data_IF_584358561458
#
_entry.id   IF_584358561458
#
_cell.length_a   1.000
_cell.length_b   1.000
_cell.length_c   1.000
_cell.angle_alpha   90.00
_cell.angle_beta   90.00
_cell.angle_gamma   90.00
#
_symmetry.space_group_name_H-M   'P 1'
#
loop_
_entity.id
_entity.type
_entity.pdbx_description
1 polymer ?
#
# COMPACT_ATOMS: atom_id res chain seq x y z
N UNK A 1 2.12 -12.00 -6.45
CA UNK A 1 2.29 -10.64 -6.02
C UNK A 1 3.03 -9.82 -4.79
N UNK A 2 2.98 -10.38 -3.10
CA UNK A 2 3.65 -9.93 -2.36
C UNK A 2 5.74 -10.42 -3.14
N UNK A 3 5.16 -11.89 -2.75
CA UNK A 3 6.53 -12.30 -3.50
C UNK A 3 7.59 -11.52 -4.38
N UNK A 4 6.90 -10.69 -5.17
CA UNK A 4 7.19 -9.93 -6.76
C UNK A 4 7.37 -8.60 -6.14
N UNK A 5 6.61 -8.19 -5.02
CA UNK A 5 6.76 -6.86 -4.74
C UNK A 5 7.93 -6.65 -3.67
N UNK A 6 8.68 -7.19 -2.61
CA UNK A 6 9.71 -7.87 -1.76
C UNK A 6 11.16 -7.85 -2.84
N UNK A 7 10.80 -8.41 -4.17
CA UNK A 7 12.38 -7.99 -4.97
C UNK A 7 12.44 -6.50 -5.67
N UNK A 8 10.88 -6.36 -6.19
CA UNK A 8 10.86 -4.96 -6.44
C UNK A 8 11.72 -3.77 -5.84
N UNK A 9 11.57 -3.95 -4.25
CA UNK A 9 12.03 -3.18 -3.65
C UNK A 9 14.08 -3.08 -2.97
N UNK A 10 13.60 -4.66 -2.35
CA UNK A 10 15.01 -4.65 -2.32
C UNK A 10 16.13 -5.16 -3.26
N UNK A 11 15.88 -4.70 -4.21
CA UNK A 11 16.77 -5.44 -5.85
C UNK A 11 17.07 -3.53 -5.87
N UNK A 12 16.41 -2.60 -5.52
CA UNK A 12 16.93 -1.25 -5.25
C UNK A 12 17.30 -0.88 -4.50
N UNK A 13 16.96 -0.67 -3.67
CA UNK A 13 17.45 -0.04 -1.59
C UNK A 13 17.68 -1.41 -1.17
N UNK A 14 17.98 -2.78 -1.25
CA UNK A 14 17.94 -3.58 -0.40
C UNK A 14 17.50 -3.65 0.46
N UNK A 15 16.40 -3.48 0.82
CA UNK A 15 15.29 -3.06 2.21
C UNK A 15 14.18 -2.97 1.64
N UNK A 16 12.94 -3.41 1.87
CA UNK A 16 11.60 -3.18 1.42
C UNK A 16 10.52 -2.49 2.46
N UNK A 17 9.38 -1.61 2.21
CA UNK A 17 8.99 -0.48 3.34
C UNK A 17 8.49 -1.56 4.31
N UNK A 18 8.03 -2.27 3.97
CA UNK A 18 7.33 -3.08 5.05
C UNK A 18 7.75 -4.93 4.72
N UNK A 19 7.52 -5.54 5.45
CA UNK A 19 7.55 -7.36 5.69
C UNK A 19 6.47 -8.11 5.65
N UNK A 20 6.30 -9.23 4.94
CA UNK A 20 5.12 -9.77 5.16
C UNK A 20 3.68 -9.76 5.93
N UNK A 21 4.20 -9.74 7.13
CA UNK A 21 3.75 -9.96 8.60
C UNK A 21 3.50 -8.40 8.98
N UNK A 22 3.80 -6.97 8.21
CA UNK A 22 3.40 -5.91 8.60
C UNK A 22 2.26 -5.76 7.47
N UNK A 23 2.40 -6.30 6.75
CA UNK A 23 1.48 -6.21 5.34
C UNK A 23 0.16 -6.82 5.75
N UNK A 24 0.10 -8.08 6.40
CA UNK A 24 -0.81 -8.60 6.67
C UNK A 24 -1.75 -8.15 8.03
N UNK A 25 -1.11 -7.89 9.03
CA UNK A 25 -1.33 -7.19 10.18
C UNK A 25 -2.24 -5.83 9.70
N UNK A 26 -1.85 -4.91 9.05
CA UNK A 26 -2.51 -3.73 8.45
C UNK A 26 -4.02 -4.56 7.58
N UNK A 27 -3.69 -5.58 6.27
CA UNK A 27 -5.00 -6.16 6.26
C UNK A 27 -5.97 -6.52 6.61
N UNK A 28 -5.23 -7.04 8.31
CA UNK A 28 -6.05 -7.34 9.48
C UNK A 28 -6.95 -6.62 10.25
N UNK A 29 -6.01 -5.57 10.47
CA UNK A 29 -6.48 -4.14 11.25
C UNK A 29 -7.09 -3.14 10.53
N UNK A 30 -6.89 -2.70 9.32
CA UNK A 30 -7.93 -1.55 8.59
C UNK A 30 -7.80 -1.94 7.38
N UNK A 31 -8.70 -3.00 7.20
CA UNK A 31 -8.32 -3.62 5.19
C UNK A 31 -9.21 -2.67 4.73
N UNK A 32 -10.22 -1.76 5.58
CA UNK A 32 -10.36 -0.11 4.48
C UNK A 32 -9.65 0.61 3.91
N UNK A 33 -8.63 0.28 4.54
CA UNK A 33 -7.63 1.41 3.88
C UNK A 33 -6.33 0.99 2.91
N UNK A 34 -6.99 0.37 2.53
CA UNK A 34 -6.41 -0.85 1.33
C UNK A 34 -6.89 -1.30 -0.16
N UNK A 35 -6.06 -1.30 -0.98
CA UNK A 35 -7.23 -1.20 -2.48
C UNK A 35 -5.98 -1.81 -3.39
N UNK A 36 -6.90 -2.98 -4.02
CA UNK A 36 -6.05 -4.36 -4.34
C UNK A 36 -6.61 -3.73 -6.40
N UNK A 37 -5.80 -3.70 -7.67
CA UNK A 37 -5.78 -3.87 -8.88
C UNK A 37 -5.68 -5.91 -9.01
N UNK A 38 -6.97 -6.59 -9.28
CA UNK A 38 -6.87 -7.76 -10.14
C UNK A 38 -7.22 -8.19 -11.65
N UNK A 39 -6.51 -8.85 -11.94
CA UNK A 39 -7.08 -9.06 -13.53
C UNK A 39 -6.51 -10.83 -13.32
N UNK A 40 -8.09 -11.43 -14.40
CA UNK A 40 -7.79 -12.83 -14.31
C UNK A 40 -7.53 -13.52 -13.03
N UNK A 41 -8.25 -12.70 -11.72
CA UNK A 41 -7.88 -13.20 -10.41
C UNK A 41 -6.77 -12.86 -9.84
N UNK A 42 -5.42 -12.60 -10.55
CA UNK A 42 -4.31 -12.09 -10.09
C UNK A 42 -4.05 -10.64 -9.73
N UNK A 43 -3.87 -10.29 -8.31
CA UNK A 43 -3.79 -9.44 -8.10
C UNK A 43 -2.33 -8.56 -8.96
N UNK A 44 -2.66 -7.45 -9.63
CA UNK A 44 -1.35 -6.95 -10.50
C UNK A 44 -1.00 -5.73 -9.94
N UNK A 45 -2.01 -5.03 -9.25
CA UNK A 45 -1.12 -3.74 -8.08
C UNK A 45 -1.97 -3.41 -6.89
N UNK A 46 -1.40 -3.19 -6.01
CA UNK A 46 -2.07 -2.24 -4.94
C UNK A 46 -1.32 -1.16 -4.28
N UNK A 47 -2.01 -0.56 -3.06
CA UNK A 47 -2.01 0.38 -2.01
C UNK A 47 -2.03 -0.72 -0.76
N UNK A 48 -1.20 -0.43 0.25
CA UNK A 48 -1.56 -0.41 2.08
C UNK A 48 -1.24 1.07 2.63
N UNK A 49 -2.40 1.27 3.28
CA UNK A 49 -2.58 2.48 3.82
C UNK A 49 -2.82 2.11 5.53
N UNK A 50 -3.05 3.29 6.29
CA UNK A 50 -3.12 3.46 7.64
C UNK A 50 -3.51 4.59 8.30
N UNK A 51 -4.70 4.53 9.24
CA UNK A 51 -5.22 5.82 9.59
C UNK A 51 -3.20 6.53 10.39
N UNK A 52 -3.42 7.90 9.97
CA UNK A 52 -2.05 8.53 11.14
C UNK A 52 -3.17 10.12 11.58
N UNK A 53 -2.31 10.25 13.04
CA UNK A 53 -2.72 11.08 13.89
C UNK A 53 -1.69 12.77 13.90
N UNK A 54 -0.71 12.75 13.54
CA UNK A 54 0.22 13.54 13.51
C UNK A 54 0.84 14.33 11.86
N UNK A 55 0.90 15.32 12.01
CA UNK A 55 0.84 16.19 10.96
C UNK A 55 2.72 15.48 10.19
N UNK A 56 3.26 14.80 10.98
CA UNK A 56 4.60 14.52 9.93
C UNK A 56 4.67 13.24 10.13
N UNK A 57 5.61 12.31 9.57
CA UNK A 57 5.80 10.77 9.27
C UNK A 57 6.55 10.78 10.44
N UNK A 58 6.99 9.96 11.21
CA UNK A 58 7.70 9.28 12.21
C UNK A 58 8.12 7.70 11.94
N UNK A 59 8.95 7.20 12.50
CA UNK A 59 9.54 5.93 12.76
C UNK A 59 8.03 5.02 13.24
N UNK A 60 7.23 5.39 13.98
CA UNK A 60 6.59 4.88 14.33
C UNK A 60 5.06 4.53 13.90
N UNK A 61 4.84 5.42 12.59
CA UNK A 61 4.14 5.23 11.58
C UNK A 61 4.10 4.25 10.63
N UNK A 62 5.40 3.84 10.84
CA UNK A 62 5.75 2.42 9.60
C UNK A 62 5.37 1.17 10.53
N UNK A 63 4.22 0.88 11.23
CA UNK A 63 3.66 -0.04 11.79
C UNK A 63 2.53 0.46 12.94
N UNK A 64 2.54 2.01 12.99
CA UNK A 64 0.97 1.94 13.82
C UNK A 64 -0.35 2.43 12.86
N UNK A 65 -1.53 1.92 13.24
CA UNK A 65 -2.59 2.55 12.73
C UNK A 65 -3.23 2.99 14.00
N UNK A 66 -3.81 4.80 13.71
CA UNK A 66 -4.60 5.00 14.09
C UNK A 66 -6.66 5.23 14.23
N UNK A 67 -7.00 4.69 14.40
CA UNK A 67 -8.48 4.73 13.81
C UNK A 67 -9.39 5.88 13.84
N UNK A 68 -10.62 6.48 13.07
CA UNK A 68 -11.12 7.80 12.67
C UNK A 68 -10.57 8.69 12.44
N UNK A 69 -9.29 8.70 12.18
CA UNK A 69 -8.49 9.65 11.40
C UNK A 69 -8.77 10.02 10.16
N UNK A 70 -8.93 11.38 10.14
CA UNK A 70 -9.03 12.25 8.51
C UNK A 70 -7.28 11.68 7.77
N UNK A 71 -7.00 11.31 8.22
CA UNK A 71 -5.24 11.38 7.26
C UNK A 71 -5.10 10.13 7.28
N UNK A 72 -4.74 9.48 5.82
CA UNK A 72 -4.10 8.30 5.46
C UNK A 72 -2.82 8.15 5.23
N UNK A 73 -1.52 7.03 5.78
CA UNK A 73 -0.56 6.65 5.73
C UNK A 73 -0.64 6.24 4.24
N UNK A 74 0.23 6.22 3.33
CA UNK A 74 0.36 5.31 2.42
C UNK A 74 1.51 4.56 2.78
N UNK A 75 1.96 3.39 3.26
CA UNK A 75 2.99 2.45 3.23
C UNK A 75 3.62 2.50 2.54
N UNK A 76 2.67 1.58 1.61
CA UNK A 76 3.44 1.00 -0.18
C UNK A 76 2.14 1.08 -1.36
N UNK A 77 2.47 1.93 -2.48
CA UNK A 77 1.96 1.27 -4.04
C UNK A 77 2.66 0.75 -4.69
N UNK A 78 2.18 -0.59 -5.31
CA UNK A 78 3.46 -1.41 -5.67
C UNK A 78 2.54 -2.18 -6.83
N UNK A 79 3.11 -1.57 -8.32
CA UNK A 79 2.46 -2.62 -9.49
C UNK A 79 3.83 -3.49 -9.86
N UNK A 80 2.80 -4.75 -10.01
CA UNK A 80 3.90 -6.15 -10.96
C UNK A 80 4.11 -5.74 -11.76
N UNK A 81 5.64 -6.38 -12.33
CA UNK A 81 6.82 -5.89 -13.01
C UNK A 81 6.56 -6.08 -14.46
N UNK A 82 5.75 -6.62 -14.70
CA UNK A 82 5.09 -7.20 -16.17
C UNK A 82 4.23 -6.04 -16.51
N UNK A 83 3.23 -5.04 -15.24
CA UNK A 83 2.10 -4.60 -15.38
C UNK A 83 2.78 -2.97 -15.65
N UNK A 84 4.14 -2.77 -15.17
CA UNK A 84 4.21 -1.08 -15.00
C UNK A 84 4.47 -0.36 -16.39
N UNK A 85 4.66 0.69 -16.36
CA UNK A 85 4.58 1.30 -17.77
C UNK A 85 3.36 1.89 -18.45
N UNK A 86 2.30 0.94 -18.19
CA UNK A 86 1.03 1.13 -18.17
C UNK A 86 -0.31 1.74 -17.69
N UNK A 87 0.16 2.67 -16.65
CA UNK A 87 -0.17 3.47 -16.29
C UNK A 87 -1.47 3.59 -14.57
N UNK A 88 -1.52 1.80 -14.76
CA UNK A 88 -1.82 1.45 -13.58
C UNK A 88 -1.75 1.31 -12.40
N UNK A 89 -0.18 2.20 -12.04
CA UNK A 89 -0.08 2.81 -10.81
C UNK A 89 -0.39 3.93 -10.40
N UNK A 90 -0.59 5.01 -11.69
CA UNK A 90 -1.51 5.62 -11.36
C UNK A 90 -2.88 6.15 -11.28
N UNK A 91 -3.66 5.05 -12.01
CA UNK A 91 -4.78 5.07 -12.07
C UNK A 91 -5.53 4.45 -10.86
N UNK A 92 -4.71 3.55 -10.21
CA UNK A 92 -4.87 2.83 -8.82
C UNK A 92 -4.90 3.82 -7.66
N UNK A 93 -3.46 4.43 -7.77
CA UNK A 93 -3.80 5.93 -7.17
C UNK A 93 -5.18 6.93 -6.87
N UNK A 94 -5.37 7.01 -7.89
CA UNK A 94 -6.40 8.25 -8.38
C UNK A 94 -7.82 7.30 -7.41
N UNK A 95 -8.24 6.03 -7.99
CA UNK A 95 -9.16 5.67 -7.64
C UNK A 95 -8.80 5.54 -5.75
N UNK A 96 -8.04 5.39 -5.67
CA UNK A 96 -7.85 5.19 -3.96
C UNK A 96 -7.89 6.56 -3.30
N UNK A 97 -7.84 7.29 -4.01
CA UNK A 97 -7.83 9.16 -3.54
C UNK A 97 -9.60 9.43 -3.21
N UNK A 98 -10.01 8.88 -4.65
CA UNK A 98 -11.42 9.00 -5.04
C UNK A 98 -12.07 8.14 -3.73
N UNK A 99 -11.51 7.03 -3.22
CA UNK A 99 -12.48 6.01 -2.31
C UNK A 99 -12.13 6.80 -1.00
N UNK A 100 -10.91 6.70 -0.64
CA UNK A 100 -11.14 8.10 0.52
C UNK A 100 -11.56 8.54 0.53
N UNK A 101 -12.21 9.79 -0.04
CA UNK A 101 -13.40 10.73 0.08
C UNK A 101 -14.71 10.38 0.24
N UNK A 102 -14.66 9.51 0.73
CA UNK A 102 -16.77 9.21 0.54
C UNK A 102 -16.62 8.31 2.17
#
# INVERSE_FOLDING_TARGET
SWSECRPAFVSVSGECPLTLDEVLNFLVLCPELSLGWFEEGQLVAFIIGSGWDKDRLSQEAMTRHVPDTPTVHIHVLSVHRHCRQQGKGSILLWRYLQYLRC
#
